data_IF_366107245975
#
_entry.id   IF_366107245975
#
_cell.length_a   1.000
_cell.length_b   1.000
_cell.length_c   1.000
_cell.angle_alpha   90.00
_cell.angle_beta   90.00
_cell.angle_gamma   90.00
#
_symmetry.space_group_name_H-M   'P 1'
#
loop_
_entity.id
_entity.type
_entity.pdbx_description
1 polymer ?
#
# COMPACT_ATOMS: atom_id res chain seq x y z
N UNK A 1 12.04 -22.73 -9.98
CA UNK A 1 10.69 -23.08 -9.17
C UNK A 1 9.55 -22.65 -10.55
N UNK A 2 8.86 -24.02 -10.53
CA UNK A 2 8.39 -23.83 -12.13
C UNK A 2 7.00 -23.23 -12.64
N UNK A 3 6.85 -22.69 -13.39
CA UNK A 3 6.35 -20.78 -13.53
C UNK A 3 5.28 -20.97 -13.33
N UNK A 4 3.97 -21.99 -13.78
CA UNK A 4 2.85 -22.25 -13.39
C UNK A 4 2.20 -22.18 -12.03
N UNK A 5 3.47 -22.39 -11.01
CA UNK A 5 3.32 -21.87 -9.59
C UNK A 5 3.24 -20.79 -9.15
N UNK A 6 3.98 -19.84 -9.60
CA UNK A 6 4.81 -18.88 -10.36
C UNK A 6 3.49 -17.68 -10.07
N UNK A 7 3.19 -18.03 -11.09
CA UNK A 7 1.68 -17.02 -11.80
C UNK A 7 0.92 -17.42 -11.10
N UNK A 8 0.11 -18.52 -10.42
CA UNK A 8 -0.96 -18.98 -9.72
C UNK A 8 -0.79 -18.27 -8.01
N UNK A 9 0.31 -17.75 -7.82
CA UNK A 9 0.56 -17.62 -7.03
C UNK A 9 1.11 -15.81 -6.46
N UNK A 10 0.93 -15.13 -7.77
CA UNK A 10 1.69 -13.65 -7.95
C UNK A 10 2.92 -13.77 -7.32
N UNK A 11 3.73 -14.61 -7.35
CA UNK A 11 5.14 -14.44 -7.52
C UNK A 11 6.17 -13.80 -8.14
N UNK A 12 6.33 -12.52 -8.45
CA UNK A 12 6.80 -12.32 -9.40
C UNK A 12 8.07 -12.13 -9.35
N UNK A 13 9.26 -11.86 -9.82
CA UNK A 13 10.56 -11.22 -9.92
C UNK A 13 10.99 -10.11 -8.86
N UNK A 14 11.70 -11.00 -7.52
CA UNK A 14 11.99 -10.45 -6.31
C UNK A 14 11.49 -10.79 -4.95
N UNK A 15 10.39 -11.48 -5.25
CA UNK A 15 9.35 -12.49 -4.48
C UNK A 15 11.04 -13.22 -3.47
N UNK A 16 10.79 -13.12 -2.34
CA UNK A 16 11.55 -13.87 -1.22
C UNK A 16 10.42 -14.51 -0.65
N UNK A 17 11.25 -15.89 -0.65
CA UNK A 17 10.33 -17.30 -0.12
C UNK A 17 11.24 -18.07 1.17
N UNK A 18 10.22 -18.22 1.74
CA UNK A 18 10.71 -19.17 2.95
C UNK A 18 10.65 -20.72 2.36
N UNK A 19 11.59 -21.60 2.48
CA UNK A 19 11.35 -23.04 2.39
C UNK A 19 11.37 -23.37 3.95
N UNK A 20 10.63 -24.43 4.18
CA UNK A 20 10.74 -25.07 5.39
C UNK A 20 10.67 -26.69 5.27
N UNK A 21 11.52 -27.31 5.45
CA UNK A 21 11.27 -28.84 5.97
C UNK A 21 10.60 -29.46 6.32
N UNK A 22 9.40 -30.12 5.82
CA UNK A 22 8.40 -31.06 7.20
C UNK A 22 8.37 -32.33 6.74
N UNK A 23 7.84 -33.20 7.63
CA UNK A 23 7.98 -34.81 7.67
C UNK A 23 7.08 -34.78 6.11
N UNK A 24 5.88 -34.45 5.85
CA UNK A 24 5.26 -34.49 5.07
C UNK A 24 5.76 -33.98 3.09
N UNK A 25 6.67 -33.03 3.66
CA UNK A 25 7.84 -32.45 2.53
C UNK A 25 7.91 -30.90 2.11
N UNK A 26 8.07 -30.36 1.69
CA UNK A 26 8.82 -28.90 1.62
C UNK A 26 7.75 -28.06 1.46
N UNK A 27 7.53 -27.04 2.29
CA UNK A 27 6.60 -25.82 2.51
C UNK A 27 7.57 -24.68 2.04
N UNK A 28 6.45 -24.29 1.07
CA UNK A 28 7.06 -22.37 0.29
C UNK A 28 6.05 -21.84 0.92
N UNK A 29 6.29 -20.60 1.30
CA UNK A 29 5.83 -19.32 1.59
C UNK A 29 6.53 -18.10 1.30
N UNK A 30 5.83 -16.74 0.64
CA UNK A 30 6.38 -15.34 0.67
C UNK A 30 6.53 -15.13 2.09
N UNK A 31 7.64 -14.36 2.13
CA UNK A 31 8.16 -13.39 3.10
C UNK A 31 7.89 -12.13 3.19
N UNK A 32 7.24 -11.82 4.31
CA UNK A 32 6.57 -10.14 4.74
C UNK A 32 8.11 -9.66 3.92
N UNK A 33 7.70 -8.47 3.29
CA UNK A 33 8.69 -7.27 2.61
C UNK A 33 8.85 -6.62 3.98
N UNK A 34 8.25 -5.92 4.74
CA UNK A 34 7.64 -5.15 5.56
C UNK A 34 7.80 -6.16 7.12
N UNK A 35 8.23 -5.89 7.81
CA UNK A 35 7.90 -6.44 10.21
C UNK A 35 6.60 -6.42 9.79
N UNK A 36 5.59 -7.08 10.35
CA UNK A 36 4.48 -7.26 10.89
C UNK A 36 4.14 -5.29 11.83
N UNK A 37 3.35 -4.75 11.52
CA UNK A 37 3.35 -3.34 12.15
C UNK A 37 1.68 -3.37 12.67
N UNK A 38 1.65 -2.45 13.61
CA UNK A 38 0.15 -2.77 14.43
C UNK A 38 -0.52 -1.49 13.80
N UNK A 39 -1.27 -0.92 14.10
CA UNK A 39 -2.10 0.41 13.55
C UNK A 39 -1.85 1.24 13.95
N UNK A 40 -1.68 1.82 15.07
CA UNK A 40 -0.60 2.39 16.44
C UNK A 40 0.67 2.92 15.78
N UNK A 41 1.48 1.55 15.43
CA UNK A 41 2.85 2.00 14.61
C UNK A 41 2.82 2.66 13.38
N UNK A 42 2.04 2.72 12.44
CA UNK A 42 1.72 3.61 10.90
C UNK A 42 0.91 4.60 11.16
N UNK A 43 -0.19 4.75 11.94
CA UNK A 43 -1.15 5.83 11.87
C UNK A 43 -0.86 7.23 12.49
N UNK A 44 -0.79 7.89 11.75
CA UNK A 44 -0.05 9.23 11.66
C UNK A 44 1.28 9.55 11.14
N UNK A 45 1.76 8.64 10.29
CA UNK A 45 2.84 8.79 9.39
C UNK A 45 3.12 10.17 8.47
N UNK A 46 1.87 10.90 8.65
CA UNK A 46 1.87 12.35 8.12
C UNK A 46 0.99 13.10 9.17
N UNK A 47 1.73 13.69 10.60
CA UNK A 47 1.40 14.61 11.27
C UNK A 47 1.20 16.20 10.43
N UNK A 48 0.02 16.59 10.00
CA UNK A 48 -0.03 17.87 9.22
C UNK A 48 0.54 18.75 9.87
N UNK A 49 1.16 19.49 9.83
CA UNK A 49 1.90 20.42 10.81
C UNK A 49 1.65 21.86 10.33
N UNK A 50 0.38 22.10 9.51
CA UNK A 50 -0.28 23.15 9.47
C UNK A 50 -1.29 22.98 10.18
N UNK A 51 -1.53 24.60 9.99
CA UNK A 51 -3.04 25.40 10.91
C UNK A 51 -4.55 24.34 10.06
N UNK A 52 -5.21 23.88 10.85
CA UNK A 52 -6.74 23.26 10.50
C UNK A 52 -7.04 24.47 9.04
N UNK A 53 -7.64 23.91 7.72
CA UNK A 53 -8.27 25.05 7.13
C UNK A 53 -9.70 25.12 7.80
N UNK A 54 -9.66 26.64 7.68
CA UNK A 54 -11.68 27.30 7.90
C UNK A 54 -12.06 26.52 7.10
N UNK A 55 -13.27 26.77 7.15
CA UNK A 55 -14.70 26.09 6.36
C UNK A 55 -14.86 26.92 4.90
N UNK A 56 -14.62 28.23 4.81
CA UNK A 56 -14.31 29.44 3.64
C UNK A 56 -13.22 28.84 2.82
N UNK A 57 -11.88 28.43 3.45
CA UNK A 57 -10.66 27.58 2.20
C UNK A 57 -11.05 26.72 2.24
N UNK A 58 -11.62 25.63 2.68
CA UNK A 58 -12.19 24.62 1.91
C UNK A 58 -13.11 24.66 0.99
N UNK A 59 -14.05 25.64 1.25
CA UNK A 59 -15.11 26.16 0.07
C UNK A 59 -14.54 26.73 -0.94
N UNK A 60 -14.03 27.98 -0.69
CA UNK A 60 -12.73 27.74 -2.12
C UNK A 60 -11.72 27.07 -3.07
N UNK A 61 -10.90 26.38 -2.03
CA UNK A 61 -10.72 24.82 -2.34
C UNK A 61 -11.27 24.36 -3.88
N UNK A 62 -12.84 23.69 -3.14
CA UNK A 62 -13.44 23.12 -3.85
C UNK A 62 -14.09 24.04 -4.78
N UNK A 63 -14.36 24.89 -4.97
CA UNK A 63 -14.89 25.87 -5.89
C UNK A 63 -13.51 26.08 -7.12
N UNK A 64 -12.18 26.36 -6.65
CA UNK A 64 -11.07 26.17 -7.49
C UNK A 64 -11.21 24.93 -8.66
N UNK A 65 -11.46 23.91 -7.80
CA UNK A 65 -10.88 22.36 -8.19
C UNK A 65 -11.68 21.99 -9.59
N UNK A 66 -13.49 22.63 -8.90
CA UNK A 66 -14.19 22.36 -9.83
C UNK A 66 -13.99 23.14 -11.32
N UNK A 67 -14.03 24.29 -11.21
CA UNK A 67 -13.31 25.32 -12.37
C UNK A 67 -11.99 24.57 -13.14
N UNK A 68 -10.94 24.18 -11.95
CA UNK A 68 -9.87 23.50 -13.07
C UNK A 68 -10.35 22.32 -13.35
N UNK A 69 -11.12 21.30 -13.34
CA UNK A 69 -11.56 20.60 -13.96
C UNK A 69 -12.73 20.86 -15.08
N UNK A 70 -13.82 21.90 -15.11
CA UNK A 70 -14.66 22.28 -16.04
C UNK A 70 -13.44 22.91 -17.16
N UNK A 71 -12.77 23.52 -17.15
CA UNK A 71 -11.93 24.73 -17.97
C UNK A 71 -11.14 23.65 -18.63
N UNK A 72 -10.87 22.34 -18.79
CA UNK A 72 -10.39 21.06 -19.42
C UNK A 72 -11.52 20.85 -20.59
N UNK A 73 -12.50 20.95 -20.63
CA UNK A 73 -13.83 20.21 -21.17
C UNK A 73 -13.81 21.78 -22.26
#
# INVERSE_FOLDING_TARGET
>A
MPDAIRERREWDAGTRLLVEDTPEGVRVKPVPVFAETRPEDVFGSLPHRGNPKTLEEMDAGMLAEARRRHARD
#
